data_IF_020552087429
#
_entry.id   IF_020552087429
#
_cell.length_a   1.000
_cell.length_b   1.000
_cell.length_c   1.000
_cell.angle_alpha   90.00
_cell.angle_beta   90.00
_cell.angle_gamma   90.00
#
_symmetry.space_group_name_H-M   'P 1'
#
loop_
_entity.id
_entity.type
_entity.pdbx_description
1 polymer ?
#
# COMPACT_ATOMS: atom_id res chain seq x y z
N UNK A 1 -9.90 -1.10 -57.64
CA UNK A 1 -10.57 -1.65 -56.32
C UNK A 1 -9.50 -1.88 -55.73
N UNK A 2 -9.21 -0.97 -54.40
CA UNK A 2 -8.01 -0.77 -53.83
C UNK A 2 -8.69 -0.76 -52.37
N UNK A 3 -8.38 -1.76 -51.74
CA UNK A 3 -8.54 -2.01 -50.14
C UNK A 3 -7.47 -1.07 -49.56
N UNK A 4 -9.01 -0.38 -48.51
CA UNK A 4 -8.05 0.91 -47.53
C UNK A 4 -8.55 0.03 -46.38
N UNK A 5 -7.37 -0.90 -45.60
CA UNK A 5 -7.66 -1.19 -44.19
C UNK A 5 -7.74 -0.05 -42.81
N UNK A 6 -8.63 0.53 -41.99
CA UNK A 6 -8.64 1.04 -41.34
C UNK A 6 -7.40 0.73 -40.29
N UNK A 7 -6.69 1.23 -39.62
CA UNK A 7 -5.97 1.13 -38.42
C UNK A 7 -6.79 1.12 -37.32
N UNK A 8 -7.30 0.36 -36.46
CA UNK A 8 -7.44 -0.13 -35.49
C UNK A 8 -6.93 0.93 -34.38
N UNK A 9 -8.43 1.47 -33.66
CA UNK A 9 -8.60 2.50 -32.57
C UNK A 9 -7.59 1.43 -30.77
N UNK A 10 -6.88 2.24 -30.48
CA UNK A 10 -6.30 1.48 -29.54
C UNK A 10 -7.77 1.29 -28.47
N UNK A 11 -7.62 0.26 -27.88
CA UNK A 11 -8.30 -0.17 -26.81
C UNK A 11 -8.25 0.65 -25.37
N UNK A 12 -9.09 0.84 -24.51
CA UNK A 12 -8.90 1.93 -23.77
C UNK A 12 -8.69 1.06 -22.37
N UNK A 13 -8.38 -0.07 -21.91
CA UNK A 13 -7.82 -0.49 -21.03
C UNK A 13 -6.89 -0.56 -20.05
N UNK A 14 -5.94 0.20 -20.87
CA UNK A 14 -4.66 0.18 -20.88
C UNK A 14 -4.31 2.31 -19.92
N UNK A 15 -4.72 2.44 -19.63
CA UNK A 15 -4.73 3.74 -18.51
C UNK A 15 -5.26 3.40 -16.92
N UNK A 16 -4.58 2.86 -16.02
CA UNK A 16 -4.98 2.67 -14.61
C UNK A 16 -4.36 4.39 -14.17
N UNK A 17 -5.24 5.50 -13.59
CA UNK A 17 -5.36 6.39 -13.48
C UNK A 17 -5.57 6.31 -11.84
N UNK A 18 -4.62 6.12 -11.02
CA UNK A 18 -4.82 6.52 -9.50
C UNK A 18 -4.83 7.61 -8.81
N UNK A 19 -5.04 8.79 -9.16
CA UNK A 19 -4.87 10.22 -8.57
C UNK A 19 -5.57 11.01 -9.07
N UNK A 20 -6.37 11.81 -7.66
CA UNK A 20 -6.85 12.76 -7.56
C UNK A 20 -7.14 13.30 -5.81
N UNK A 21 -6.88 14.53 -5.13
CA UNK A 21 -6.89 14.36 -3.93
C UNK A 21 -8.40 15.03 -3.68
N UNK A 22 -9.06 15.54 -2.51
CA UNK A 22 -8.65 16.24 -1.18
C UNK A 22 -9.34 15.83 0.36
N UNK A 23 -8.63 15.56 1.24
CA UNK A 23 -9.26 15.64 2.75
C UNK A 23 -9.78 14.16 2.79
N UNK A 24 -8.75 13.09 3.69
CA UNK A 24 -9.21 12.01 4.51
C UNK A 24 -8.20 10.72 3.56
N UNK A 25 -8.24 11.16 2.05
CA UNK A 25 -7.13 9.81 1.30
C UNK A 25 -6.24 9.46 0.94
N UNK A 26 -5.35 10.54 1.47
CA UNK A 26 -3.66 10.14 1.35
C UNK A 26 -3.41 9.92 2.33
N UNK A 27 -1.78 9.33 2.74
CA UNK A 27 -0.80 9.32 2.01
C UNK A 27 -0.15 8.19 1.49
N UNK A 28 -0.25 7.36 0.69
CA UNK A 28 0.05 6.55 -0.09
C UNK A 28 1.07 6.43 -1.58
N UNK A 29 1.44 7.31 -2.45
CA UNK A 29 2.26 7.32 -3.46
C UNK A 29 3.59 8.60 -3.26
N UNK A 30 4.62 8.24 -1.97
CA UNK A 30 6.09 8.81 -2.17
C UNK A 30 6.83 7.84 -3.66
N UNK A 31 6.99 8.85 -4.90
CA UNK A 31 7.67 8.45 -6.07
C UNK A 31 9.02 8.05 -5.35
N UNK A 32 9.73 6.86 -5.85
CA UNK A 32 11.12 6.41 -5.72
C UNK A 32 11.22 6.72 -7.28
N UNK A 33 12.49 7.53 -7.39
CA UNK A 33 13.38 7.29 -8.89
C UNK A 33 13.77 5.88 -9.41
N UNK A 34 12.92 5.53 -10.65
CA UNK A 34 13.50 4.52 -11.35
C UNK A 34 14.74 4.27 -12.23
N UNK A 35 15.25 2.98 -11.33
CA UNK A 35 17.28 2.72 -11.43
C UNK A 35 16.71 1.62 -12.55
N UNK A 36 16.73 1.28 -13.86
CA UNK A 36 16.68 0.72 -15.25
C UNK A 36 17.77 0.13 -15.41
N UNK A 37 18.09 -1.15 -15.09
CA UNK A 37 18.99 -2.14 -15.60
C UNK A 37 18.63 -3.12 -17.14
N UNK A 38 19.42 -3.26 -17.99
CA UNK A 38 19.48 -3.97 -18.82
C UNK A 38 20.47 -5.66 -18.72
N UNK A 39 19.73 -6.76 -18.68
CA UNK A 39 20.32 -7.83 -18.78
C UNK A 39 20.22 -8.69 -19.85
N UNK A 40 21.35 -8.59 -21.09
CA UNK A 40 21.58 -9.31 -22.25
C UNK A 40 22.77 -10.11 -22.11
N UNK A 41 22.41 -10.83 -21.06
CA UNK A 41 23.62 -12.40 -20.73
C UNK A 41 22.87 -13.53 -20.50
N UNK A 42 23.58 -14.45 -20.57
CA UNK A 42 23.42 -15.94 -20.63
C UNK A 42 23.09 -17.00 -19.67
N UNK A 43 22.07 -17.88 -20.08
CA UNK A 43 21.02 -18.76 -18.47
C UNK A 43 22.36 -19.45 -17.61
N UNK A 44 23.77 -19.15 -17.24
CA UNK A 44 24.50 -19.29 -16.22
C UNK A 44 24.78 -18.09 -14.96
N UNK A 45 24.53 -17.47 -15.42
CA UNK A 45 24.73 -16.22 -15.38
C UNK A 45 22.97 -15.36 -14.40
N UNK A 46 22.12 -15.86 -14.53
CA UNK A 46 20.47 -15.56 -14.22
C UNK A 46 20.36 -15.53 -12.87
N UNK A 47 20.68 -16.63 -12.14
CA UNK A 47 20.57 -17.03 -10.78
C UNK A 47 21.57 -16.06 -9.86
N UNK A 48 22.68 -15.60 -10.26
CA UNK A 48 23.40 -15.13 -9.55
C UNK A 48 23.23 -13.43 -10.11
N UNK A 49 22.42 -13.06 -11.08
CA UNK A 49 22.01 -11.48 -11.14
C UNK A 49 21.17 -11.08 -9.88
N UNK A 50 20.16 -12.22 -9.55
CA UNK A 50 18.77 -12.34 -8.93
C UNK A 50 19.47 -12.06 -7.42
N UNK A 51 20.50 -12.82 -7.37
CA UNK A 51 21.07 -12.89 -6.16
C UNK A 51 22.40 -11.61 -6.08
N UNK A 52 22.86 -11.35 -6.79
CA UNK A 52 23.75 -10.16 -6.65
C UNK A 52 23.25 -8.78 -6.48
N UNK A 53 21.72 -8.79 -7.44
CA UNK A 53 20.61 -7.48 -6.34
C UNK A 53 20.24 -7.47 -5.13
N UNK A 54 20.37 -8.12 -4.14
CA UNK A 54 21.06 -8.75 -2.55
C UNK A 54 22.05 -8.78 -2.54
N UNK A 55 23.59 -8.45 -3.16
CA UNK A 55 24.82 -8.44 -2.78
C UNK A 55 25.12 -7.29 -1.91
N UNK A 56 24.49 -6.01 -3.05
CA UNK A 56 24.33 -4.49 -2.71
C UNK A 56 23.92 -4.46 -1.13
N UNK A 57 23.61 -4.79 -0.54
CA UNK A 57 22.94 -5.15 1.00
C UNK A 57 24.41 -5.41 1.60
N UNK A 58 24.80 -6.36 1.23
CA UNK A 58 26.42 -7.09 2.19
C UNK A 58 27.35 -6.17 2.06
N UNK A 59 27.02 -4.60 2.68
CA UNK A 59 27.83 -3.74 2.97
C UNK A 59 27.36 -2.93 4.07
N UNK A 60 27.28 -3.54 4.66
CA UNK A 60 26.85 -3.09 5.88
C UNK A 60 25.53 -3.89 7.46
N UNK A 61 26.13 -4.53 8.55
CA UNK A 61 25.46 -5.35 9.52
C UNK A 61 25.24 -7.03 9.13
N UNK A 62 25.89 -7.84 9.40
CA UNK A 62 25.51 -9.07 8.47
C UNK A 62 24.54 -9.85 9.42
N UNK A 63 23.39 -9.33 10.45
CA UNK A 63 22.21 -10.42 10.66
C UNK A 63 21.26 -9.80 10.04
N UNK A 64 21.53 -8.40 9.87
CA UNK A 64 19.55 -8.08 9.39
C UNK A 64 19.45 -8.52 7.85
N UNK A 65 20.43 -8.69 7.83
CA UNK A 65 20.76 -8.97 5.92
C UNK A 65 20.31 -10.05 5.26
N UNK A 66 20.44 -11.31 6.28
CA UNK A 66 19.62 -12.75 6.36
C UNK A 66 18.32 -12.77 6.60
N UNK A 67 18.00 -12.03 7.28
CA UNK A 67 16.36 -12.07 7.93
C UNK A 67 15.38 -11.59 6.95
N UNK A 68 15.96 -10.35 5.74
CA UNK A 68 15.52 -9.82 4.85
C UNK A 68 15.54 -10.57 3.80
N UNK A 69 16.63 -11.36 3.42
CA UNK A 69 16.73 -12.43 1.98
C UNK A 69 15.93 -13.12 2.78
N UNK A 70 16.25 -13.96 3.63
CA UNK A 70 15.07 -15.33 3.86
C UNK A 70 13.58 -14.97 3.10
N UNK A 71 13.13 -13.84 3.42
CA UNK A 71 11.69 -13.13 3.84
C UNK A 71 11.40 -13.04 2.32
N UNK A 72 12.14 -12.35 1.79
CA UNK A 72 12.18 -12.13 0.16
C UNK A 72 12.16 -13.64 -0.83
N UNK A 73 12.85 -14.71 -0.69
CA UNK A 73 12.83 -15.99 -0.81
C UNK A 73 11.42 -16.91 -0.85
N UNK A 74 10.98 -16.51 0.64
CA UNK A 74 9.63 -17.33 0.96
C UNK A 74 8.44 -16.18 0.34
N UNK A 75 8.67 -15.13 -0.20
CA UNK A 75 7.62 -14.11 -1.08
C UNK A 75 7.46 -14.42 -2.39
N UNK A 76 9.21 -14.39 -3.05
CA UNK A 76 9.02 -15.41 -4.17
C UNK A 76 8.58 -17.37 -4.42
N UNK A 77 8.97 -17.52 -3.48
CA UNK A 77 7.85 -18.81 -3.56
C UNK A 77 6.45 -18.74 -3.61
N UNK A 78 5.82 -18.23 -2.36
CA UNK A 78 4.56 -17.95 -2.76
C UNK A 78 3.68 -17.27 -3.58
N UNK A 79 4.85 -16.34 -4.60
CA UNK A 79 4.33 -15.97 -5.34
C UNK A 79 3.93 -16.76 -7.20
N UNK A 80 4.97 -17.83 -7.12
CA UNK A 80 5.25 -19.33 -7.59
C UNK A 80 3.71 -19.64 -7.20
N UNK A 81 3.47 -20.21 -6.02
CA UNK A 81 2.46 -20.93 -5.82
C UNK A 81 1.37 -20.59 -6.17
N UNK A 82 1.24 -18.86 -6.62
CA UNK A 82 -0.15 -18.32 -7.00
C UNK A 82 -0.78 -18.09 -8.06
N UNK A 83 0.78 -18.62 -8.74
CA UNK A 83 0.56 -19.01 -10.24
C UNK A 83 1.17 -20.13 -10.67
N UNK A 84 0.24 -21.46 -10.63
CA UNK A 84 0.82 -22.75 -11.32
C UNK A 84 0.92 -22.66 -12.75
N UNK A 85 0.87 -22.03 -13.94
CA UNK A 85 1.04 -21.67 -14.95
C UNK A 85 2.65 -20.92 -15.42
N UNK A 86 2.68 -20.67 -14.34
CA UNK A 86 4.60 -20.06 -13.92
C UNK A 86 5.42 -21.00 -13.45
N UNK A 87 7.13 -21.33 -13.64
CA UNK A 87 7.53 -22.06 -13.18
C UNK A 87 8.67 -21.54 -12.97
N UNK A 88 9.09 -19.68 -13.10
CA UNK A 88 10.42 -18.93 -12.85
C UNK A 88 9.51 -17.56 -12.52
N UNK A 89 10.26 -16.88 -11.79
CA UNK A 89 10.62 -15.38 -11.56
C UNK A 89 11.59 -15.01 -12.74
N UNK A 90 11.30 -14.32 -13.78
CA UNK A 90 11.96 -14.01 -14.84
C UNK A 90 13.23 -12.49 -14.42
N UNK A 91 11.99 -11.58 -13.79
CA UNK A 91 12.93 -10.06 -13.32
C UNK A 91 11.82 -9.81 -11.92
N UNK A 92 12.29 -9.31 -11.29
CA UNK A 92 11.28 -8.33 -9.61
C UNK A 92 12.32 -7.18 -9.94
N UNK A 93 10.88 -6.03 -9.50
CA UNK A 93 11.28 -4.76 -9.48
C UNK A 93 11.23 -4.40 -8.84
N UNK A 94 11.77 -3.59 -7.34
CA UNK A 94 11.70 -3.44 -5.76
C UNK A 94 10.89 -1.69 -6.64
N UNK A 95 10.21 -0.94 -5.56
CA UNK A 95 9.79 0.21 -4.78
C UNK A 95 9.58 0.93 -3.88
N UNK A 96 10.31 1.09 -3.00
CA UNK A 96 10.41 1.30 -2.31
C UNK A 96 9.30 3.36 -1.16
N UNK A 97 8.18 3.19 -0.84
CA UNK A 97 7.47 4.49 -1.07
C UNK A 97 7.87 4.90 1.00
N UNK A 98 6.96 5.57 1.14
CA UNK A 98 7.04 5.92 2.50
C UNK A 98 6.50 4.73 3.83
N UNK A 99 5.20 4.17 3.04
CA UNK A 99 4.46 3.55 4.15
C UNK A 99 4.74 2.10 4.07
N UNK A 100 4.79 1.85 2.41
CA UNK A 100 4.92 0.43 1.89
C UNK A 100 6.24 0.14 1.11
N UNK A 101 6.68 -1.26 0.90
CA UNK A 101 7.65 -1.84 -0.01
C UNK A 101 6.70 -2.58 -1.09
N UNK A 102 7.44 -2.59 -2.03
CA UNK A 102 6.05 -2.75 -3.27
C UNK A 102 7.16 -3.79 -4.11
N UNK A 103 6.97 -5.30 -4.37
CA UNK A 103 7.36 -6.33 -5.61
C UNK A 103 6.60 -5.98 -6.24
N UNK A 104 7.51 -6.21 -7.80
CA UNK A 104 6.58 -6.11 -8.58
C UNK A 104 7.41 -7.34 -9.73
N UNK A 105 6.99 -8.59 -10.03
CA UNK A 105 7.60 -10.01 -10.56
C UNK A 105 6.89 -10.05 -12.07
N UNK A 106 7.96 -10.42 -12.93
CA UNK A 106 7.03 -10.98 -13.73
C UNK A 106 7.80 -12.07 -13.88
N UNK A 107 6.80 -12.97 -14.64
CA UNK A 107 6.92 -14.62 -14.41
C UNK A 107 7.30 -14.60 -15.62
N UNK A 108 7.67 -15.86 -15.75
CA UNK A 108 8.05 -16.62 -17.66
C UNK A 108 6.82 -16.42 -17.90
N UNK A 109 5.27 -16.95 -17.94
CA UNK A 109 4.71 -16.54 -18.53
C UNK A 109 4.00 -15.45 -19.03
N UNK A 110 4.87 -14.15 -18.85
CA UNK A 110 5.00 -13.07 -18.70
C UNK A 110 3.59 -11.80 -17.98
N UNK A 111 3.64 -12.68 -16.99
CA UNK A 111 2.14 -12.27 -16.36
C UNK A 111 3.17 -11.30 -14.73
N UNK A 112 2.39 -10.02 -14.73
CA UNK A 112 3.27 -9.36 -13.81
C UNK A 112 2.23 -9.46 -12.26
N UNK A 113 3.12 -9.78 -11.04
CA UNK A 113 2.14 -9.67 -10.03
C UNK A 113 2.83 -8.55 -8.97
N UNK A 114 2.08 -7.87 -8.44
CA UNK A 114 2.48 -7.48 -7.23
C UNK A 114 2.58 -7.94 -5.71
N UNK A 115 3.32 -7.93 -5.48
CA UNK A 115 3.83 -7.85 -3.76
C UNK A 115 4.06 -6.68 -2.91
N UNK A 116 2.32 -6.31 -1.96
CA UNK A 116 2.70 -4.86 -0.63
C UNK A 116 3.31 -5.73 0.11
N UNK A 117 4.21 -4.95 0.87
CA UNK A 117 4.41 -5.37 2.56
C UNK A 117 4.90 -3.51 2.84
N UNK A 118 3.43 -3.71 3.88
CA UNK A 118 3.63 -3.00 4.96
C UNK A 118 4.50 -2.59 5.84
N UNK A 119 5.23 -1.22 5.87
CA UNK A 119 6.15 -1.12 6.87
C UNK A 119 5.37 -0.47 8.37
N UNK A 120 6.20 -0.88 9.34
CA UNK A 120 5.61 -0.51 10.61
C UNK A 120 5.30 0.45 10.92
N UNK A 121 5.16 1.80 10.14
CA UNK A 121 5.12 3.03 9.98
C UNK A 121 3.38 3.65 9.31
N UNK A 122 3.09 2.51 8.55
CA UNK A 122 1.90 2.18 7.36
C UNK A 122 0.46 2.60 8.50
N UNK A 123 0.73 2.33 9.56
CA UNK A 123 -0.49 2.62 10.82
C UNK A 123 -0.36 1.14 11.95
N UNK A 124 -1.49 1.07 12.50
CA UNK A 124 -1.81 -0.08 13.52
C UNK A 124 -1.80 -1.65 12.16
N UNK A 125 -0.31 -2.20 12.95
CA UNK A 125 -0.70 -3.42 12.48
C UNK A 125 -1.67 -4.65 12.66
N UNK A 126 -2.18 -5.04 11.65
CA UNK A 126 -3.23 -5.88 11.40
C UNK A 126 -3.87 -5.31 10.55
N UNK A 127 -4.68 -4.07 11.17
CA UNK A 127 -5.76 -3.37 11.05
C UNK A 127 -5.47 -2.57 9.45
N UNK A 128 -4.55 -2.28 9.54
CA UNK A 128 -4.03 -1.28 7.99
C UNK A 128 -4.12 -2.51 6.84
N UNK A 129 -3.13 -3.41 7.27
CA UNK A 129 -3.57 -4.65 5.86
C UNK A 129 -5.19 -4.87 5.83
N UNK A 130 -5.93 -5.23 6.75
CA UNK A 130 -7.24 -5.79 6.62
C UNK A 130 -7.79 -4.80 5.96
N UNK A 131 -7.72 -3.69 6.37
CA UNK A 131 -8.48 -2.21 5.36
C UNK A 131 -8.05 -2.08 4.45
N UNK A 132 -7.21 -2.20 3.84
CA UNK A 132 -6.70 -2.15 2.35
C UNK A 132 -7.37 -3.33 1.60
N UNK A 133 -6.87 -4.59 2.05
CA UNK A 133 -7.99 -5.53 1.72
C UNK A 133 -9.46 -5.37 1.36
N UNK A 134 -10.05 -4.95 2.35
CA UNK A 134 -11.75 -4.66 2.75
C UNK A 134 -11.94 -3.89 1.82
N UNK A 135 -11.58 -2.64 1.61
CA UNK A 135 -11.54 -1.93 0.66
C UNK A 135 -11.32 -2.50 -0.56
N UNK A 136 -10.14 -2.48 -0.79
CA UNK A 136 -10.38 -3.68 -2.30
C UNK A 136 -11.75 -4.41 -2.55
N UNK A 137 -11.93 -5.05 -1.83
CA UNK A 137 -12.84 -5.82 -1.92
C UNK A 137 -14.05 -5.17 -2.13
N UNK A 138 -14.61 -4.35 -1.65
CA UNK A 138 -15.62 -3.28 -1.55
C UNK A 138 -16.02 -2.63 -2.85
N UNK A 139 -14.85 -2.13 -3.05
CA UNK A 139 -14.71 -1.54 -4.23
C UNK A 139 -15.19 -2.20 -5.68
N UNK A 140 -14.37 -3.52 -5.71
CA UNK A 140 -15.05 -4.80 -6.40
C UNK A 140 -16.15 -5.50 -6.63
N UNK A 141 -16.79 -5.11 -5.27
CA UNK A 141 -18.15 -5.70 -5.50
C UNK A 141 -19.21 -4.38 -5.61
N UNK A 142 -18.90 -3.21 -5.43
CA UNK A 142 -20.25 -2.08 -5.56
C UNK A 142 -19.68 -1.19 -6.73
N UNK A 143 -18.61 -0.77 -7.05
CA UNK A 143 -17.99 -0.50 -8.47
C UNK A 143 -17.54 -1.23 -9.67
N UNK A 144 -18.19 -0.23 -11.09
CA UNK A 144 -17.25 -0.80 -12.04
C UNK A 144 -15.86 -0.44 -12.07
N UNK A 145 -15.01 0.12 -11.09
CA UNK A 145 -13.55 0.39 -11.63
C UNK A 145 -13.02 -0.34 -11.56
N UNK A 146 -12.14 -0.94 -12.51
CA UNK A 146 -10.82 -1.32 -12.56
C UNK A 146 -10.04 -1.56 -11.51
N UNK A 147 -10.06 -2.54 -10.55
CA UNK A 147 -9.19 -2.68 -9.27
C UNK A 147 -8.66 -3.57 -9.36
N UNK A 148 -7.46 -3.75 -9.43
CA UNK A 148 -6.54 -4.91 -9.30
C UNK A 148 -7.09 -6.14 -8.38
N UNK A 149 -7.36 -7.39 -9.25
CA UNK A 149 -7.50 -8.31 -8.00
C UNK A 149 -6.32 -8.79 -6.96
N UNK A 150 -6.96 -9.07 -5.65
CA UNK A 150 -6.08 -9.72 -4.71
C UNK A 150 -5.87 -11.11 -4.90
N UNK A 151 -4.85 -11.82 -5.04
CA UNK A 151 -4.81 -12.81 -5.18
C UNK A 151 -4.19 -13.67 -3.65
N UNK A 152 -4.00 -12.98 -2.77
CA UNK A 152 -3.41 -13.09 -1.46
C UNK A 152 -3.21 -12.36 -0.49
N UNK A 153 -3.31 -12.79 1.03
CA UNK A 153 -2.73 -11.55 1.56
C UNK A 153 -2.69 -12.40 3.34
N UNK A 154 -1.50 -11.84 4.08
CA UNK A 154 -1.54 -12.32 5.33
C UNK A 154 -1.30 -10.72 6.20
N UNK A 155 -1.99 -10.72 7.07
CA UNK A 155 -2.52 -9.43 8.12
C UNK A 155 -1.29 -9.51 9.51
N UNK A 156 -1.03 -10.74 9.87
CA UNK A 156 -0.57 -10.92 10.80
C UNK A 156 0.85 -11.60 10.71
N UNK A 157 2.00 -10.52 11.53
CA UNK A 157 3.32 -11.21 11.15
C UNK A 157 4.01 -12.16 12.05
N UNK A 158 2.60 -12.56 12.93
CA UNK A 158 3.11 -13.13 14.08
C UNK A 158 2.50 -14.78 13.90
N UNK A 159 1.81 -14.97 12.50
CA UNK A 159 1.17 -16.44 12.73
C UNK A 159 2.32 -17.06 12.00
N UNK A 160 2.36 -17.99 12.75
CA UNK A 160 2.89 -19.42 12.27
C UNK A 160 2.90 -19.81 11.06
N UNK A 161 1.50 -19.56 10.40
CA UNK A 161 1.60 -20.08 9.07
C UNK A 161 1.67 -19.03 7.60
N UNK A 162 2.49 -17.63 8.19
CA UNK A 162 2.84 -17.01 7.81
C UNK A 162 4.87 -17.06 7.28
N UNK A 163 4.39 -17.86 6.36
CA UNK A 163 6.40 -17.82 6.18
C UNK A 163 7.09 -16.76 5.71
N UNK A 164 6.26 -15.82 5.12
CA UNK A 164 7.05 -14.87 4.60
C UNK A 164 7.37 -13.42 6.15
N UNK A 165 6.88 -14.06 7.45
CA UNK A 165 7.39 -13.42 8.64
C UNK A 165 6.97 -11.84 8.61
N UNK A 166 6.07 -11.27 7.85
CA UNK A 166 5.90 -10.02 7.83
C UNK A 166 4.17 -10.27 6.63
N UNK A 167 3.50 -9.19 7.24
CA UNK A 167 2.35 -8.21 6.61
C UNK A 167 2.66 -8.35 5.29
N UNK A 168 1.27 -9.16 4.44
CA UNK A 168 1.56 -8.72 2.77
C UNK A 168 0.09 -8.69 2.23
N UNK A 169 0.25 -7.99 0.84
CA UNK A 169 -0.89 -8.42 0.34
C UNK A 169 -0.14 -8.27 -1.34
N UNK A 170 -0.59 -10.22 -1.70
CA UNK A 170 -0.18 -10.25 -3.25
C UNK A 170 -1.67 -9.93 -3.87
N UNK A 171 -1.10 -9.11 -4.89
CA UNK A 171 -2.41 -8.82 -6.27
C UNK A 171 -1.85 -9.12 -7.20
N UNK A 172 -2.58 -9.32 -8.53
CA UNK A 172 -2.73 -8.82 -9.93
C UNK A 172 -1.76 -7.64 -9.82
N UNK A 173 -1.28 -7.27 -11.63
CA UNK A 173 -0.64 -5.41 -11.55
C UNK A 173 -1.88 -5.12 -12.84
N UNK A 174 -1.77 -4.11 -12.58
CA UNK A 174 -2.60 -2.76 -12.84
C UNK A 174 -1.79 -2.57 -14.01
N UNK A 175 -2.01 -2.97 -15.35
CA UNK A 175 -1.90 -2.95 -16.77
C UNK A 175 -1.85 -1.43 -16.51
N UNK A 176 -0.83 -1.11 -17.85
CA UNK A 176 -0.71 0.21 -18.16
C UNK A 176 0.21 1.10 -17.62
N UNK A 177 0.22 2.35 -17.80
CA UNK A 177 1.39 3.55 -17.43
C UNK A 177 1.17 4.88 -16.57
N UNK A 178 1.56 5.35 -15.66
CA UNK A 178 1.24 6.36 -15.18
C UNK A 178 0.61 7.21 -15.72
N UNK A 179 -0.38 8.10 -15.32
CA UNK A 179 -0.46 9.39 -16.01
C UNK A 179 0.41 10.36 -15.89
N UNK A 180 1.07 10.48 -14.90
CA UNK A 180 2.08 11.87 -15.27
C UNK A 180 3.52 11.76 -16.38
N UNK A 181 3.28 10.39 -16.10
CA UNK A 181 4.48 10.16 -17.28
C UNK A 181 3.99 10.45 -18.91
N UNK A 182 2.87 10.10 -19.18
CA UNK A 182 2.15 10.48 -20.54
C UNK A 182 1.32 11.69 -20.35
N UNK A 183 0.69 12.41 -19.66
CA UNK A 183 0.11 13.82 -19.49
C UNK A 183 0.47 14.62 -20.22
N UNK A 184 1.92 15.08 -20.70
CA UNK A 184 2.68 16.09 -20.56
C UNK A 184 3.04 15.85 -22.36
N UNK A 185 2.58 14.30 -22.65
CA UNK A 185 2.76 14.34 -24.32
C UNK A 185 1.16 13.91 -25.25
N UNK A 186 0.09 14.22 -24.04
CA UNK A 186 -0.83 14.20 -24.59
C UNK A 186 -1.79 15.39 -25.18
N UNK A 187 -2.59 14.76 -26.59
CA UNK A 187 -2.95 15.67 -26.95
C UNK A 187 -4.20 16.61 -26.04
N UNK A 188 -4.64 17.73 -26.62
CA UNK A 188 -5.47 18.32 -25.61
C UNK A 188 -6.91 17.51 -25.54
N UNK A 189 -7.46 17.02 -26.84
CA UNK A 189 -8.40 16.43 -26.78
C UNK A 189 -8.28 15.02 -26.04
N UNK A 190 -7.40 14.29 -26.16
CA UNK A 190 -6.67 13.09 -25.30
C UNK A 190 -6.96 13.35 -23.54
N UNK A 191 -6.26 14.92 -23.34
CA UNK A 191 -6.27 15.18 -22.14
C UNK A 191 -7.91 15.31 -21.35
N UNK A 192 -8.51 15.99 -22.57
CA UNK A 192 -10.13 16.04 -22.40
C UNK A 192 -10.92 14.85 -21.97
N UNK A 193 -10.85 13.59 -22.53
CA UNK A 193 -11.47 12.61 -22.81
C UNK A 193 -10.60 12.07 -21.37
N UNK A 194 -9.43 11.59 -21.12
CA UNK A 194 -8.70 11.33 -19.78
C UNK A 194 -9.40 11.71 -18.61
N UNK A 195 -9.65 13.19 -18.61
CA UNK A 195 -10.40 13.98 -17.32
C UNK A 195 -11.90 13.21 -17.38
N UNK A 196 -12.45 13.30 -18.35
CA UNK A 196 -14.03 12.75 -18.66
C UNK A 196 -14.22 11.43 -18.15
N UNK A 197 -12.61 10.34 -18.66
CA UNK A 197 -12.79 8.90 -17.46
C UNK A 197 -12.55 9.10 -16.01
N UNK A 198 -11.67 10.05 -15.90
CA UNK A 198 -11.63 9.65 -14.06
C UNK A 198 -13.18 10.71 -13.56
N UNK A 199 -13.57 11.38 -14.03
CA UNK A 199 -15.01 11.70 -13.37
C UNK A 199 -15.79 10.88 -13.07
N UNK A 200 -15.92 10.30 -14.34
CA UNK A 200 -16.29 8.80 -14.14
C UNK A 200 -16.34 7.80 -13.20
N UNK A 201 -14.82 7.71 -13.63
CA UNK A 201 -14.37 6.82 -12.07
C UNK A 201 -14.40 7.60 -10.79
N UNK A 202 -14.78 8.58 -10.39
CA UNK A 202 -14.59 9.27 -9.06
C UNK A 202 -16.18 9.10 -9.06
N UNK A 203 -17.03 9.58 -9.72
CA UNK A 203 -18.71 9.42 -9.76
C UNK A 203 -18.97 8.31 -8.64
N UNK A 204 -18.67 7.08 -9.17
CA UNK A 204 -18.85 5.83 -8.86
C UNK A 204 -18.51 5.58 -7.71
N UNK A 205 -17.43 6.16 -7.20
CA UNK A 205 -16.67 6.43 -5.93
C UNK A 205 -17.85 7.45 -4.72
N UNK A 206 -18.13 7.96 -5.15
CA UNK A 206 -18.58 9.37 -4.55
C UNK A 206 -19.96 9.16 -4.28
N UNK A 207 -20.85 8.03 -5.05
CA UNK A 207 -22.28 7.74 -5.17
C UNK A 207 -22.27 6.93 -3.45
N UNK A 208 -20.97 6.24 -2.82
CA UNK A 208 -21.49 5.31 -2.10
C UNK A 208 -21.78 5.84 -0.87
N UNK A 209 -22.43 5.34 0.12
CA UNK A 209 -22.58 5.75 1.19
C UNK A 209 -21.83 4.75 2.30
N UNK A 210 -22.02 5.96 3.59
CA UNK A 210 -20.83 4.62 4.40
C UNK A 210 -21.56 5.33 5.67
N UNK A 211 -22.37 4.16 6.32
CA UNK A 211 -22.88 4.65 8.20
C UNK A 211 -22.33 5.48 8.84
N UNK A 212 -20.48 5.82 8.71
CA UNK A 212 -19.84 6.37 9.56
C UNK A 212 -18.64 6.79 9.38
N UNK A 213 -18.01 7.52 9.79
CA UNK A 213 -16.33 7.76 9.33
C UNK A 213 -15.81 6.90 10.22
N UNK A 214 -14.53 6.38 9.53
CA UNK A 214 -14.40 5.15 10.07
C UNK A 214 -13.09 4.82 8.77
N UNK A 215 -12.65 2.98 8.85
CA UNK A 215 -12.15 2.45 8.29
C UNK A 215 -13.16 0.83 8.06
N UNK A 216 -13.01 0.55 6.50
CA UNK A 216 -13.78 -0.65 6.35
C UNK A 216 -12.98 -1.59 6.49
N UNK A 217 -13.91 -2.62 7.14
CA UNK A 217 -13.17 -3.77 7.29
C UNK A 217 -14.25 -5.45 7.43
N UNK A 218 -13.80 -6.39 7.23
CA UNK A 218 -14.62 -7.55 6.72
C UNK A 218 -15.44 -7.67 8.29
N UNK A 219 -16.57 -8.15 8.47
CA UNK A 219 -17.60 -8.27 9.42
C UNK A 219 -17.29 -9.47 10.48
N UNK A 220 -16.38 -9.98 10.45
CA UNK A 220 -15.88 -10.74 11.01
C UNK A 220 -14.50 -10.77 11.77
N UNK A 221 -13.80 -9.78 11.18
CA UNK A 221 -12.40 -9.35 10.85
C UNK A 221 -12.23 -8.70 12.91
N UNK A 222 -13.44 -7.59 12.96
CA UNK A 222 -13.83 -7.05 14.19
C UNK A 222 -14.24 -7.57 15.38
N UNK A 223 -13.92 -8.89 15.79
CA UNK A 223 -14.86 -9.14 16.71
C UNK A 223 -14.98 -8.43 18.67
N UNK A 224 -14.24 -7.41 18.85
CA UNK A 224 -14.08 -6.48 20.25
C UNK A 224 -14.31 -5.06 19.86
N UNK A 225 -14.48 -4.86 18.88
CA UNK A 225 -14.25 -3.42 18.70
C UNK A 225 -15.22 -2.78 18.28
N UNK A 226 -16.04 -1.57 18.55
CA UNK A 226 -17.28 -0.67 18.15
C UNK A 226 -17.09 -1.01 16.03
N UNK A 227 -18.34 -1.19 15.76
CA UNK A 227 -18.45 -1.32 14.24
C UNK A 227 -19.65 -0.81 13.86
N UNK A 228 -19.91 -0.44 12.68
CA UNK A 228 -21.34 -0.02 11.74
C UNK A 228 -21.14 -0.94 10.50
N UNK A 229 -22.29 -1.17 10.85
CA UNK A 229 -22.38 -2.56 9.14
C UNK A 229 -22.83 -1.60 8.26
N UNK A 230 -21.85 -2.41 6.92
CA UNK A 230 -22.07 -1.64 5.84
C UNK A 230 -22.38 -2.45 4.94
N UNK A 231 -22.79 -3.51 5.28
CA UNK A 231 -23.56 -4.76 4.35
C UNK A 231 -22.86 -5.29 3.75
N UNK A 232 -23.31 -6.97 2.89
CA UNK A 232 -22.11 -7.61 2.02
C UNK A 232 -20.71 -8.26 3.01
N UNK A 233 -21.02 -8.42 4.11
CA UNK A 233 -20.24 -8.59 4.94
C UNK A 233 -18.86 -7.51 5.24
N UNK A 234 -19.19 -6.84 5.52
CA UNK A 234 -18.13 -5.50 5.39
C UNK A 234 -18.76 -4.52 6.76
N UNK A 235 -17.85 -4.26 7.22
CA UNK A 235 -18.35 -2.81 8.31
C UNK A 235 -17.33 -1.73 8.48
N UNK A 236 -17.54 -0.82 8.58
CA UNK A 236 -16.90 0.44 9.41
C UNK A 236 -16.69 0.45 11.03
N UNK A 237 -15.06 -0.06 11.07
CA UNK A 237 -15.11 0.21 12.05
C UNK A 237 -13.88 1.08 12.37
N UNK A 238 -13.12 1.22 13.24
CA UNK A 238 -11.94 2.42 13.56
C UNK A 238 -10.91 2.52 12.71
N UNK A 239 -10.54 4.02 12.90
CA UNK A 239 -10.10 4.39 11.26
C UNK A 239 -8.69 4.07 12.04
N UNK A 240 -7.64 3.40 11.17
CA UNK A 240 -6.48 2.90 10.58
C UNK A 240 -5.36 3.75 10.62
N UNK A 241 -5.93 5.31 10.42
CA UNK A 241 -4.80 6.47 10.48
C UNK A 241 -4.11 6.36 11.11
N UNK A 242 -2.57 6.28 11.02
CA UNK A 242 -1.36 6.27 12.05
C UNK A 242 -1.43 7.51 13.35
N UNK A 243 -2.25 8.80 12.78
CA UNK A 243 -2.63 9.43 13.51
C UNK A 243 -3.34 9.24 15.25
N UNK A 244 -4.62 8.00 14.52
CA UNK A 244 -4.85 7.79 15.93
C UNK A 244 -4.73 6.87 16.53
N UNK A 245 -3.32 6.30 16.57
CA UNK A 245 -3.03 5.02 16.96
C UNK A 245 -1.87 5.30 17.89
N UNK A 246 -0.98 6.37 17.74
CA UNK A 246 0.08 6.95 18.65
C UNK A 246 1.40 5.92 18.15
N UNK A 247 1.15 5.47 16.89
CA UNK A 247 2.47 4.33 16.50
C UNK A 247 3.18 4.96 15.93
N UNK A 248 4.24 5.67 16.55
CA UNK A 248 5.88 6.38 16.48
C UNK A 248 6.62 4.86 16.69
N UNK A 249 7.53 4.69 16.37
CA UNK A 249 9.12 3.54 17.02
C UNK A 249 9.86 3.77 18.29
N UNK A 250 9.01 3.65 19.43
CA UNK A 250 9.89 3.37 20.72
C UNK A 250 9.20 3.99 21.54
N UNK A 251 7.81 4.69 21.51
CA UNK A 251 6.99 5.42 22.43
C UNK A 251 5.58 4.68 22.82
N UNK A 252 5.87 4.85 24.58
CA UNK A 252 4.61 4.63 24.92
C UNK A 252 3.92 5.62 25.02
N UNK A 253 2.64 5.78 24.79
CA UNK A 253 1.60 7.11 25.22
C UNK A 253 2.36 8.74 25.14
N UNK A 254 2.42 9.16 24.65
CA UNK A 254 3.46 10.60 24.63
C UNK A 254 3.51 11.44 25.67
N UNK A 255 2.06 11.92 25.91
CA UNK A 255 1.74 12.51 27.43
C UNK A 255 0.45 12.50 28.14
N UNK A 256 -0.73 11.99 27.45
CA UNK A 256 -1.49 11.89 28.20
C UNK A 256 -2.67 10.33 28.21
N UNK A 257 -2.98 9.98 29.13
CA UNK A 257 -4.25 8.93 29.46
C UNK A 257 -5.36 9.26 28.98
N UNK A 258 -5.66 9.53 28.08
CA UNK A 258 -6.72 9.85 27.02
C UNK A 258 -7.38 8.55 26.59
N UNK A 259 -9.16 8.39 26.98
CA UNK A 259 -9.10 7.22 25.92
C UNK A 259 -9.45 7.31 24.92
N UNK A 260 -9.02 5.95 24.09
CA UNK A 260 -8.76 6.37 22.53
C UNK A 260 -10.04 6.62 21.49
N UNK A 261 -10.09 7.78 21.07
CA UNK A 261 -11.21 8.25 20.31
C UNK A 261 -10.59 7.98 18.99
N UNK A 262 -10.76 6.30 18.76
CA UNK A 262 -10.52 5.94 17.36
C UNK A 262 -11.52 5.96 16.26
N UNK A 263 -12.70 6.15 16.40
CA UNK A 263 -14.24 6.10 15.85
C UNK A 263 -14.50 4.22 15.73
N UNK A 264 -15.55 3.86 14.85
CA UNK A 264 -15.98 4.65 14.44
C UNK A 264 -17.07 5.41 14.68
N UNK A 265 -16.91 6.85 13.68
CA UNK A 265 -18.00 8.16 14.54
C UNK A 265 -19.32 7.98 13.78
N UNK A 266 -20.20 8.64 13.91
CA UNK A 266 -21.40 8.89 13.28
C UNK A 266 -22.02 10.19 13.07
N UNK A 267 -21.08 11.18 13.51
CA UNK A 267 -21.10 12.44 13.18
C UNK A 267 -20.14 13.12 12.86
N UNK A 268 -20.02 14.16 11.98
CA UNK A 268 -18.82 15.03 11.67
C UNK A 268 -18.58 15.60 12.80
N UNK A 269 -19.23 16.00 14.03
CA UNK A 269 -18.47 16.54 15.53
C UNK A 269 -17.70 15.15 16.33
N UNK A 270 -18.16 14.34 16.26
CA UNK A 270 -17.66 13.43 16.76
C UNK A 270 -15.94 12.97 16.19
N UNK A 271 -16.25 12.84 14.81
CA UNK A 271 -14.79 12.84 13.90
C UNK A 271 -14.20 14.01 14.32
N UNK A 272 -14.43 15.08 14.06
CA UNK A 272 -13.66 16.37 14.43
C UNK A 272 -13.05 16.50 15.68
N UNK A 273 -13.93 15.92 17.10
CA UNK A 273 -13.46 15.50 18.23
C UNK A 273 -12.62 14.75 18.37
N UNK A 274 -12.82 13.88 17.76
CA UNK A 274 -11.64 11.99 17.76
C UNK A 274 -10.14 12.96 16.86
N UNK A 275 -10.70 13.99 15.62
CA UNK A 275 -9.60 14.93 15.56
C UNK A 275 -8.67 15.64 16.52
N UNK A 276 -9.23 16.26 17.71
CA UNK A 276 -8.71 16.64 18.20
C UNK A 276 -8.26 16.31 19.24
N UNK A 277 -8.81 15.12 19.87
CA UNK A 277 -8.13 14.38 21.18
C UNK A 277 -6.89 13.70 20.68
N UNK A 278 -6.89 12.83 19.14
CA UNK A 278 -5.41 12.73 18.36
C UNK A 278 -4.28 13.41 18.43
N UNK A 279 -4.99 14.86 18.52
CA UNK A 279 -3.54 16.11 18.41
C UNK A 279 -3.44 16.15 20.02
N UNK A 280 -4.52 16.57 20.74
CA UNK A 280 -3.66 16.93 22.09
C UNK A 280 -3.12 15.36 22.74
N UNK A 281 -3.39 14.52 22.20
CA UNK A 281 -2.90 13.56 23.09
C UNK A 281 -0.92 13.72 22.87
N UNK A 282 -0.72 14.26 21.68
CA UNK A 282 1.02 14.43 21.34
C UNK A 282 1.28 15.24 22.26
N UNK A 283 0.05 16.20 22.44
CA UNK A 283 0.63 17.72 23.05
C UNK A 283 1.52 17.05 24.80
N UNK A 284 2.68 17.48 25.04
CA UNK A 284 3.40 17.75 26.47
C UNK A 284 2.58 18.55 27.47
N UNK A 285 2.02 17.50 28.59
CA UNK A 285 1.72 18.45 29.80
C UNK A 285 3.25 19.28 29.92
N UNK A 286 1.55 20.72 29.94
CA UNK A 286 2.61 21.80 30.84
C UNK A 286 3.55 21.65 32.13
N UNK A 287 3.09 20.84 32.68
CA UNK A 287 4.02 20.27 33.71
C UNK A 287 5.37 19.45 33.92
N UNK A 288 5.49 18.80 32.68
CA UNK A 288 6.63 17.86 32.79
C UNK A 288 8.25 18.46 32.37
N UNK A 289 8.65 18.68 33.93
CA UNK A 289 10.20 18.85 33.69
C UNK A 289 11.15 18.11 32.98
N UNK A 290 12.05 18.45 31.48
CA UNK A 290 11.76 17.70 30.75
C UNK A 290 13.13 17.01 31.26
N UNK A 291 12.43 15.53 31.40
CA UNK A 291 14.50 14.96 31.66
C UNK A 291 15.13 15.27 30.40
N UNK A 292 15.96 15.83 30.30
CA UNK A 292 16.59 16.27 29.05
C UNK A 292 17.52 14.94 28.54
N UNK A 293 17.43 14.56 27.49
CA UNK A 293 17.31 13.03 26.70
C UNK A 293 19.35 13.43 27.12
N UNK A 294 19.84 12.77 27.36
CA UNK A 294 21.61 12.27 28.35
C UNK A 294 22.29 12.56 26.98
N UNK A 295 22.12 12.61 26.15
CA UNK A 295 22.87 12.87 24.31
C UNK A 295 22.81 14.42 23.82
N UNK A 296 23.67 15.33 23.65
CA UNK A 296 23.75 16.09 22.99
C UNK A 296 24.48 15.63 21.83
N UNK A 297 24.53 15.24 20.86
CA UNK A 297 25.84 15.27 20.06
C UNK A 297 26.60 16.87 20.07
N UNK A 298 27.93 16.47 20.20
CA UNK A 298 28.50 18.01 20.48
C UNK A 298 29.38 17.96 19.16
N UNK A 299 28.80 19.58 18.65
CA UNK A 299 29.53 19.96 17.18
C UNK A 299 30.70 20.09 17.57
N UNK A 300 31.77 18.94 18.00
CA UNK A 300 32.98 19.33 17.97
C UNK A 300 33.67 18.92 16.34
N UNK A 301 33.62 20.04 15.79
CA UNK A 301 34.80 20.59 14.95
C UNK A 301 36.02 20.36 14.85
N UNK A 302 36.70 18.94 14.54
CA UNK A 302 38.16 19.26 14.26
C UNK A 302 38.31 18.11 13.50
#
# INVERSE_FOLDING_TARGET
MSSNIEPDAPNFEEFFVLGAKKSTWLPFISTPFPVHFNLSSPVSQRRNNLYSECDEYRVRTGNQTLYLHERFVALCQKVIELCPEASEIKACRKIEGGFNRVFIFTLDNEKNIVARLPFRLAGPAKLTTISEVATIRYLQTKTNIPVPRILDYNCDASDETNIIGSEYIIMEHARGVPLHEKWHKMAGDQQVRCIDAIYRTLKDIAELEFPAFGSIYFDDSLESVSKQPLGDGFCVGPHCGTRYWGTNVGERRYYHDANRNIGPWLTIGDYCDGLVDAGMSQVPPVDTKPERPIYHGSPETQ
#
